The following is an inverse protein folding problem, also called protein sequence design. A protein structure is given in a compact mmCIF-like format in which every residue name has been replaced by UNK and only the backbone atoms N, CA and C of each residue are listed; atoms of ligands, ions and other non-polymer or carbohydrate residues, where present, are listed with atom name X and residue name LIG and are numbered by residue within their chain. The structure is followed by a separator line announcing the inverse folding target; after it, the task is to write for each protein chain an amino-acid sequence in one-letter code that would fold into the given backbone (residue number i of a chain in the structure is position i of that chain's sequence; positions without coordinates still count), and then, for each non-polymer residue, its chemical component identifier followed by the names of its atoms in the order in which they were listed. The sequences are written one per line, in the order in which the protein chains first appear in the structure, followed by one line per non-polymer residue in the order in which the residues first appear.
data_IF_115015677226
#
_entry.id   IF_115015677226
#
_cell.length_a   1.000
_cell.length_b   1.000
_cell.length_c   1.000
_cell.angle_alpha   90.00
_cell.angle_beta   90.00
_cell.angle_gamma   90.00
#
_symmetry.space_group_name_H-M   'P 1'
#
loop_
_entity.id
_entity.type
_entity.pdbx_description
1 polymer ?
#
# COMPACT_ATOMS: atom_id res chain seq x y z
N UNK A 1 -4.05 30.05 -4.57
CA UNK A 1 -3.21 29.87 -2.67
C UNK A 1 -3.86 29.55 -2.62
N UNK A 2 -3.87 27.70 -2.05
CA UNK A 2 -5.23 27.44 -1.25
C UNK A 2 -4.42 26.70 0.01
N UNK A 3 -4.07 27.33 1.49
CA UNK A 3 -3.72 26.47 2.00
C UNK A 3 -3.29 25.87 2.49
N UNK A 4 -1.93 25.86 2.69
CA UNK A 4 -0.91 24.91 3.83
C UNK A 4 -1.78 24.78 5.39
N UNK A 5 -2.61 23.78 5.51
CA UNK A 5 -3.15 23.47 6.95
C UNK A 5 -4.07 22.25 6.49
N UNK A 6 -3.11 21.20 6.06
CA UNK A 6 -3.68 19.72 7.22
C UNK A 6 -2.15 18.88 7.83
N UNK A 7 -2.56 19.16 8.85
CA UNK A 7 -1.38 18.44 9.90
C UNK A 7 -1.48 16.96 9.46
N UNK A 8 -0.20 16.85 9.94
CA UNK A 8 0.09 15.41 10.42
C UNK A 8 -0.11 13.62 9.73
N UNK A 9 -0.92 13.92 8.47
CA UNK A 9 -1.46 12.94 8.02
C UNK A 9 -0.25 12.16 6.75
N UNK A 10 0.13 10.88 7.02
CA UNK A 10 0.77 10.85 6.03
C UNK A 10 0.03 10.74 4.54
N UNK A 11 0.00 11.83 3.33
CA UNK A 11 -0.78 11.23 2.38
C UNK A 11 -0.11 10.59 1.70
N UNK A 12 -0.52 9.82 1.62
CA UNK A 12 0.05 8.39 0.39
C UNK A 12 -0.60 8.72 -1.15
N UNK A 13 -1.41 9.98 -0.89
CA UNK A 13 -2.14 10.23 -2.11
C UNK A 13 -1.25 10.81 -3.16
N UNK A 14 0.21 11.02 -2.95
CA UNK A 14 0.67 11.52 -3.80
C UNK A 14 1.55 10.42 -4.52
N UNK A 15 0.80 9.38 -4.65
CA UNK A 15 1.39 8.07 -5.62
C UNK A 15 0.44 7.44 -6.46
N UNK A 16 -0.59 8.13 -6.79
CA UNK A 16 -1.31 7.24 -7.76
C UNK A 16 -0.57 7.04 -9.19
N UNK A 17 0.30 7.38 -9.06
CA UNK A 17 1.13 6.91 -10.38
C UNK A 17 2.25 5.86 -10.45
N UNK A 18 2.51 6.01 -8.21
CA UNK A 18 3.50 4.97 -7.99
C UNK A 18 3.34 3.72 -7.66
N UNK A 19 4.18 2.80 -7.72
CA UNK A 19 3.89 1.11 -8.11
C UNK A 19 3.84 0.94 -6.37
N UNK A 20 2.62 -0.15 -6.19
CA UNK A 20 2.99 -0.69 -4.59
C UNK A 20 4.28 -1.11 -4.01
N UNK A 21 4.93 -0.92 -4.86
CA UNK A 21 6.69 -1.74 -4.72
C UNK A 21 6.81 -1.05 -3.41
N UNK A 22 7.04 0.21 -3.58
CA UNK A 22 7.47 1.74 -2.40
C UNK A 22 6.76 1.35 -0.85
N UNK A 23 5.54 1.35 -1.18
CA UNK A 23 4.20 0.64 -0.25
C UNK A 23 4.38 -0.78 0.96
N UNK A 24 4.81 -1.33 -0.16
CA UNK A 24 5.14 -3.01 0.33
C UNK A 24 6.39 -2.50 0.72
N UNK A 25 7.31 -2.26 0.53
CA UNK A 25 8.72 -2.19 1.23
C UNK A 25 8.74 -1.31 2.04
N UNK A 26 8.33 0.09 2.21
CA UNK A 26 8.11 0.33 3.26
C UNK A 26 6.81 -0.49 4.59
N UNK A 27 6.32 -1.01 4.16
CA UNK A 27 5.24 -1.91 5.09
C UNK A 27 6.27 -2.89 5.83
N UNK A 28 6.97 -3.83 4.50
CA UNK A 28 7.33 -4.83 5.12
C UNK A 28 8.85 -4.15 5.99
N UNK A 29 9.26 -3.60 6.14
CA UNK A 29 10.60 -2.84 6.79
C UNK A 29 9.75 -2.14 8.31
N UNK A 30 8.71 -2.02 8.14
CA UNK A 30 7.92 -1.63 9.63
C UNK A 30 7.46 -2.80 10.16
N UNK A 31 7.43 -3.90 9.70
CA UNK A 31 7.06 -5.53 10.42
C UNK A 31 8.39 -6.19 10.36
N UNK A 32 9.18 -5.91 9.78
CA UNK A 32 10.63 -6.61 9.88
C UNK A 32 10.47 -7.78 9.12
N UNK A 33 9.31 -8.07 8.63
CA UNK A 33 9.29 -9.20 7.65
C UNK A 33 9.46 -8.95 5.74
N UNK A 34 9.76 -10.35 5.34
CA UNK A 34 10.38 -10.10 3.89
C UNK A 34 8.71 -9.61 3.43
N UNK A 35 8.59 -9.70 2.46
CA UNK A 35 7.55 -9.03 1.05
C UNK A 35 7.24 -10.23 0.20
N UNK A 36 8.30 -11.30 0.10
CA UNK A 36 7.78 -12.58 0.15
C UNK A 36 6.54 -13.51 0.66
N UNK A 37 7.02 -13.22 2.03
CA UNK A 37 5.97 -14.04 3.34
C UNK A 37 4.46 -12.58 3.32
N UNK A 38 4.65 -11.45 3.12
CA UNK A 38 3.55 -11.06 3.04
C UNK A 38 2.44 -11.37 1.92
N UNK A 39 1.67 -11.01 1.93
CA UNK A 39 0.00 -11.22 0.83
C UNK A 39 -0.50 -10.06 0.75
N UNK A 40 -0.27 -8.96 -0.31
CA UNK A 40 -1.27 -8.00 0.07
C UNK A 40 -2.38 -8.46 -1.25
N UNK A 41 -3.95 -8.17 -0.43
CA UNK A 41 -5.01 -8.34 -1.09
C UNK A 41 -6.11 -6.75 -0.43
N UNK A 42 -6.68 -6.46 -1.60
CA UNK A 42 -7.84 -5.74 -2.40
C UNK A 42 -8.67 -6.16 -2.37
N UNK A 43 -10.07 -5.90 -1.82
CA UNK A 43 -11.61 -6.43 -2.46
C UNK A 43 -11.49 -7.86 -2.60
N UNK A 44 -10.52 -8.60 -1.97
CA UNK A 44 -10.19 -10.18 -2.05
C UNK A 44 -9.92 -10.69 -2.85
N UNK A 45 -9.09 -9.71 -3.97
CA UNK A 45 -7.86 -9.89 -4.63
C UNK A 45 -6.36 -9.81 -4.24
N UNK A 46 -5.67 -10.89 -5.01
CA UNK A 46 -4.08 -10.36 -4.48
C UNK A 46 -3.65 -8.91 -5.11
N UNK A 47 -2.85 -7.94 -4.32
CA UNK A 47 -2.40 -7.01 -5.36
C UNK A 47 -1.21 -7.35 -5.95
N UNK A 48 -0.56 -7.21 -6.88
CA UNK A 48 0.78 -7.14 -7.55
C UNK A 48 1.74 -5.94 -6.80
N UNK A 49 3.06 -6.02 -6.44
CA UNK A 49 3.82 -5.07 -6.31
C UNK A 49 4.00 -4.10 -7.87
N UNK A 50 3.64 -4.89 -9.05
CA UNK A 50 3.70 -3.89 -9.99
C UNK A 50 2.54 -2.75 -10.75
N UNK A 51 1.75 -3.33 -9.58
CA UNK A 51 -0.17 -2.57 -10.09
C UNK A 51 -0.11 -1.48 -9.60
N UNK A 52 -0.67 -0.22 -10.06
CA UNK A 52 -0.85 0.87 -9.40
C UNK A 52 -2.22 1.02 -8.62
N UNK A 53 -2.69 1.93 -8.08
CA UNK A 53 -3.96 2.45 -7.38
C UNK A 53 -4.65 2.74 -8.27
N UNK A 54 -4.28 3.71 -9.30
CA UNK A 54 -5.55 3.24 -10.04
C UNK A 54 -5.82 2.62 -11.33
N UNK A 55 -4.84 1.32 -11.41
CA UNK A 55 -4.95 0.16 -12.01
C UNK A 55 -5.95 -0.55 -11.28
N UNK A 56 -6.03 -0.75 -9.50
CA UNK A 56 -6.97 -1.33 -9.09
C UNK A 56 -8.13 -0.35 -8.71
N UNK A 57 -8.24 0.72 -8.91
CA UNK A 57 -9.40 1.97 -8.37
C UNK A 57 -9.74 1.80 -7.52
N UNK A 58 -8.20 2.11 -6.59
CA UNK A 58 -8.11 2.24 -5.15
C UNK A 58 -8.44 3.86 -5.32
N UNK A 59 -9.04 4.36 -3.69
CA UNK A 59 -9.37 5.63 -3.07
C UNK A 59 -8.62 5.79 -1.94
N UNK A 60 -8.86 7.22 -1.53
CA UNK A 60 -8.44 7.23 -0.04
C UNK A 60 -8.96 6.60 1.11
N UNK A 61 -9.78 6.00 0.53
CA UNK A 61 -10.93 5.45 2.35
C UNK A 61 -10.34 4.10 2.05
N UNK A 62 -9.71 3.45 0.81
CA UNK A 62 -9.53 1.79 0.51
C UNK A 62 -8.36 1.39 1.32
N UNK A 63 -8.97 0.14 1.88
CA UNK A 63 -7.70 -0.57 2.89
C UNK A 63 -7.11 -1.81 2.04
N UNK A 64 -5.83 -2.24 2.30
CA UNK A 64 -5.20 -3.18 1.91
C UNK A 64 -5.03 -4.00 2.67
N UNK A 65 -5.28 -5.37 2.88
CA UNK A 65 -5.18 -6.49 3.91
C UNK A 65 -4.09 -7.00 3.31
N UNK A 66 -3.45 -7.18 4.50
CA UNK A 66 -2.33 -8.01 4.64
C UNK A 66 -2.31 -9.49 5.56
N UNK A 67 -1.82 -10.65 4.57
CA UNK A 67 -1.52 -11.09 5.12
C UNK A 67 -0.48 -12.09 5.25
N UNK A 68 0.06 -12.62 6.61
CA UNK A 68 1.83 -13.43 6.36
C UNK A 68 1.05 -14.99 6.30
N UNK A 69 1.92 -14.73 5.05
CA UNK A 69 2.35 -16.05 4.65
C UNK A 69 2.41 -17.63 6.21
N UNK A 70 2.11 -18.40 6.60
CA UNK A 70 2.74 -18.86 7.77
C UNK A 70 3.93 -19.95 6.70
N UNK A 71 5.33 -19.68 7.57
CA UNK A 71 6.47 -19.82 7.22
C UNK A 71 6.52 -21.19 7.60
N UNK A 72 6.16 -22.52 6.75
CA UNK A 72 6.17 -23.54 6.92
C UNK A 72 7.90 -23.76 7.23
#
# INVERSE_FOLDING_TARGET
MYSAFYKSTWCFIDFEDDKFERLFKSFADKVKLELQNLVFCFDGDKINPNATPSSLGMEDDDIIEVHEKPSC
#
